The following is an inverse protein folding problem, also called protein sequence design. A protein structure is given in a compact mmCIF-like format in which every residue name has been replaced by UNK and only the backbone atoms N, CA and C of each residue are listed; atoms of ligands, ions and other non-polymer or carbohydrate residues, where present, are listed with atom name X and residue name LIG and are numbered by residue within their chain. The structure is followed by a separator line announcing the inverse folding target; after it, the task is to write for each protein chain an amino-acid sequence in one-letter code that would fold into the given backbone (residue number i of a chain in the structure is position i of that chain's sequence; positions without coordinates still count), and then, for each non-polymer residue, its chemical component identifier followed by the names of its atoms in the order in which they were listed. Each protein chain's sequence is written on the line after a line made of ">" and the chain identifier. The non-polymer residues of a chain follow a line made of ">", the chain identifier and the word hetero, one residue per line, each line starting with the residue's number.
data_IF_307944061437
#
_entry.id   IF_307944061437
#
_cell.length_a   1.000
_cell.length_b   1.000
_cell.length_c   1.000
_cell.angle_alpha   90.00
_cell.angle_beta   90.00
_cell.angle_gamma   90.00
#
_symmetry.space_group_name_H-M   'P 1'
#
loop_
_entity.id
_entity.type
_entity.pdbx_description
1 polymer ?
#
# COMPACT_ATOMS: atom_id res chain seq x y z
N UNK A 1 5.71 0.50 -1.68
CA UNK A 1 7.14 0.64 -1.00
C UNK A 1 6.80 2.12 -0.21
N UNK A 2 6.06 2.95 -1.43
CA UNK A 2 6.33 4.14 -0.75
C UNK A 2 5.06 4.48 0.43
N UNK A 3 4.19 4.53 0.61
CA UNK A 3 3.08 4.64 1.32
C UNK A 3 3.28 4.25 2.78
N UNK A 4 3.74 3.15 3.10
CA UNK A 4 3.93 2.37 4.20
C UNK A 4 5.67 2.45 5.04
N UNK A 5 6.26 2.93 4.08
CA UNK A 5 7.63 3.77 4.52
C UNK A 5 7.51 4.84 5.05
N UNK A 6 6.64 5.76 4.50
CA UNK A 6 6.05 6.93 4.93
C UNK A 6 5.62 7.10 6.16
N UNK A 7 4.45 6.28 6.24
CA UNK A 7 3.91 6.42 7.34
C UNK A 7 5.08 6.03 8.88
N UNK A 8 5.93 4.89 8.62
CA UNK A 8 7.26 5.11 9.88
C UNK A 8 8.32 6.03 9.39
N UNK A 9 8.42 6.77 8.60
CA UNK A 9 8.86 8.12 8.37
C UNK A 9 8.15 9.04 8.82
N UNK A 10 7.14 8.95 9.34
CA UNK A 10 6.55 10.11 9.66
C UNK A 10 6.59 10.12 11.46
N UNK A 11 8.19 10.25 11.75
CA UNK A 11 8.79 10.24 13.00
C UNK A 11 9.05 8.68 14.03
N UNK A 12 9.71 7.97 13.76
CA UNK A 12 10.04 6.86 14.71
C UNK A 12 9.94 7.30 16.10
N UNK A 13 9.92 9.22 16.72
CA UNK A 13 10.11 9.70 17.71
C UNK A 13 8.83 10.63 17.98
N UNK A 14 7.71 10.47 17.21
CA UNK A 14 6.64 11.46 17.30
C UNK A 14 5.82 10.99 18.40
N UNK A 15 5.18 11.74 19.68
CA UNK A 15 5.32 11.56 20.86
C UNK A 15 3.77 11.14 20.66
N UNK A 16 3.19 10.97 19.02
CA UNK A 16 1.34 11.28 18.84
C UNK A 16 0.61 9.45 18.34
N UNK A 17 1.76 9.05 18.69
CA UNK A 17 1.39 7.47 18.29
C UNK A 17 0.78 6.67 19.84
N UNK A 18 -0.36 6.43 19.73
CA UNK A 18 -0.98 5.75 20.63
C UNK A 18 0.13 4.18 21.17
N UNK A 19 0.35 3.46 21.98
CA UNK A 19 0.50 2.34 22.18
C UNK A 19 0.29 0.75 21.75
N UNK A 20 -1.80 1.01 21.61
CA UNK A 20 -2.40 0.21 20.83
C UNK A 20 -2.25 0.23 19.20
N UNK A 21 -1.81 1.80 18.61
CA UNK A 21 -1.98 1.59 17.26
C UNK A 21 -0.74 1.26 16.51
N UNK A 22 -0.05 1.58 17.19
CA UNK A 22 1.35 0.75 17.04
C UNK A 22 1.93 -0.64 16.87
N UNK A 23 1.23 -1.39 17.58
CA UNK A 23 0.83 -2.82 17.71
C UNK A 23 0.32 -3.38 16.94
N UNK A 24 -1.04 -2.51 16.00
CA UNK A 24 -2.11 -3.17 14.96
C UNK A 24 -1.01 -2.71 13.48
N UNK A 25 -0.41 -1.66 13.67
CA UNK A 25 0.83 -1.60 12.43
C UNK A 25 1.79 -1.87 12.38
N UNK A 26 2.27 -2.52 13.33
CA UNK A 26 3.45 -3.24 12.93
C UNK A 26 3.05 -4.96 12.60
N UNK A 27 1.72 -5.60 12.60
CA UNK A 27 1.02 -6.51 12.21
C UNK A 27 0.64 -6.12 10.73
N UNK A 28 0.47 -5.37 10.56
CA UNK A 28 0.13 -4.92 8.80
C UNK A 28 1.75 -4.70 8.14
N UNK A 29 3.01 -4.23 9.11
CA UNK A 29 4.34 -4.29 8.59
C UNK A 29 4.73 -5.83 8.18
N UNK A 30 4.20 -6.76 9.03
CA UNK A 30 4.77 -7.62 9.19
C UNK A 30 4.19 -8.65 7.88
N UNK A 31 2.93 -8.27 7.60
CA UNK A 31 1.96 -9.02 6.73
C UNK A 31 2.38 -8.85 5.08
N UNK A 32 3.01 -7.29 5.18
CA UNK A 32 3.47 -6.86 3.71
C UNK A 32 5.14 -7.04 3.68
N UNK A 33 5.61 -7.41 4.32
CA UNK A 33 7.33 -7.94 4.57
C UNK A 33 7.88 -8.09 3.60
N UNK A 34 8.46 -7.25 2.53
CA UNK A 34 9.38 -7.65 1.25
C UNK A 34 10.29 -8.99 1.33
N UNK A 35 10.74 -9.27 2.36
CA UNK A 35 11.40 -10.71 3.02
C UNK A 35 11.00 -11.82 2.49
N UNK A 36 11.97 -12.65 1.34
CA UNK A 36 11.85 -14.18 1.24
C UNK A 36 10.71 -13.73 -0.36
N UNK A 37 10.86 -12.23 -0.73
CA UNK A 37 9.81 -12.16 -1.55
C UNK A 37 8.83 -11.65 -1.59
N UNK A 38 8.20 -11.47 -0.33
CA UNK A 38 6.58 -11.40 0.44
C UNK A 38 5.91 -12.60 1.00
N UNK A 39 6.65 -13.46 1.50
CA UNK A 39 6.22 -14.20 1.82
C UNK A 39 4.93 -14.34 2.50
N UNK A 40 5.10 -13.90 3.84
CA UNK A 40 3.93 -13.69 4.12
C UNK A 40 2.58 -13.26 4.05
N UNK A 41 2.87 -12.07 3.01
CA UNK A 41 1.67 -11.82 2.08
C UNK A 41 1.07 -12.57 1.10
N UNK A 42 2.18 -13.51 0.07
CA UNK A 42 1.28 -14.60 -0.34
C UNK A 42 1.04 -15.36 0.32
N UNK A 43 1.01 -15.95 1.74
CA UNK A 43 0.39 -16.47 2.12
C UNK A 43 -0.60 -16.67 2.45
N UNK A 44 -1.11 -15.35 3.45
CA UNK A 44 -2.09 -14.36 3.25
C UNK A 44 -3.32 -14.33 2.49
N UNK A 45 -2.32 -13.89 1.56
CA UNK A 45 -3.19 -13.93 0.10
C UNK A 45 -3.92 -15.23 -0.75
N UNK A 46 -3.25 -16.08 -0.29
CA UNK A 46 -3.63 -17.63 -1.14
C UNK A 46 -4.50 -18.13 0.17
N UNK A 47 -4.49 -17.76 1.22
CA UNK A 47 -5.82 -18.46 2.33
C UNK A 47 -7.05 -17.55 2.15
N UNK A 48 -6.90 -15.73 1.86
CA UNK A 48 -8.20 -15.52 1.34
C UNK A 48 -8.84 -15.49 -0.15
N UNK A 49 -7.90 -16.09 -0.88
CA UNK A 49 -8.63 -16.82 -2.62
C UNK A 49 -9.10 -18.21 -2.16
N UNK A 50 -8.43 -19.00 -1.76
CA UNK A 50 -9.13 -20.25 -1.37
C UNK A 50 -10.19 -20.10 -0.34
N UNK A 51 -10.12 -18.98 0.64
CA UNK A 51 -11.56 -19.23 1.60
C UNK A 51 -12.72 -18.32 0.74
N UNK A 52 -12.00 -16.88 -0.23
CA UNK A 52 -13.04 -16.65 -1.54
C UNK A 52 -13.51 -17.34 -2.10
N UNK A 53 -12.97 -18.54 -2.63
CA UNK A 53 -13.55 -19.31 -3.60
C UNK A 53 -14.77 -20.76 -3.14
N UNK A 54 -14.22 -20.78 -1.76
CA UNK A 54 -15.08 -21.96 -1.09
C UNK A 54 -16.18 -21.41 -0.32
N UNK A 55 -16.09 -20.03 0.13
CA UNK A 55 -17.58 -19.35 0.43
C UNK A 55 -18.08 -19.58 -0.43
N UNK A 56 -18.17 -19.61 -1.55
CA UNK A 56 -19.12 -19.69 -2.89
C UNK A 56 -20.07 -20.77 -2.57
N UNK A 57 -19.04 -21.88 -2.51
CA UNK A 57 -19.84 -23.36 -2.46
C UNK A 57 -20.75 -23.51 -0.77
N UNK A 58 -20.89 -22.61 0.43
CA UNK A 58 -21.73 -22.42 1.52
C UNK A 58 -22.08 -21.48 1.37
N UNK A 59 -23.58 -21.35 0.13
CA UNK A 59 -24.92 -20.57 0.70
C UNK A 59 -25.49 -20.75 2.16
N UNK A 60 -25.26 -19.98 3.29
CA UNK A 60 -26.29 -20.18 4.18
C UNK A 60 -25.55 -19.22 5.48
N UNK A 61 -24.46 -18.61 5.18
CA UNK A 61 -24.21 -18.19 6.36
C UNK A 61 -23.06 -16.66 6.39
N UNK A 62 -23.52 -15.78 7.29
CA UNK A 62 -23.11 -14.38 7.26
C UNK A 62 -21.46 -14.30 7.34
N UNK A 63 -20.67 -14.81 6.44
CA UNK A 63 -19.41 -14.42 6.02
C UNK A 63 -19.01 -13.81 5.08
N UNK A 64 -19.63 -12.63 4.95
CA UNK A 64 -19.50 -11.44 3.62
C UNK A 64 -18.21 -11.03 3.85
N UNK A 65 -16.92 -11.45 4.38
CA UNK A 65 -15.66 -10.74 4.43
C UNK A 65 -14.81 -11.19 3.53
N UNK A 66 -14.93 -12.06 2.66
CA UNK A 66 -13.83 -11.67 1.38
C UNK A 66 -14.74 -12.06 0.23
N UNK A 67 -15.53 -11.72 -0.41
CA UNK A 67 -15.77 -11.37 -1.75
C UNK A 67 -15.11 -10.28 -2.92
N UNK A 68 -14.37 -9.34 -2.13
CA UNK A 68 -13.72 -8.42 -3.27
C UNK A 68 -12.00 -8.84 -2.64
N UNK A 69 -11.44 -9.60 -3.43
CA UNK A 69 -9.73 -9.30 -2.62
C UNK A 69 -8.89 -8.53 -4.05
N UNK A 70 -8.67 -7.35 -3.46
CA UNK A 70 -7.66 -6.70 -3.71
C UNK A 70 -6.27 -6.58 -4.04
N UNK A 71 -5.39 -7.33 -4.66
CA UNK A 71 -3.90 -7.81 -4.54
C UNK A 71 -2.84 -6.79 -4.72
N UNK A 72 -1.95 -7.25 -4.22
CA UNK A 72 -0.64 -6.04 -4.35
C UNK A 72 -0.25 -6.00 -5.94
N UNK A 73 -0.92 -5.21 -6.70
CA UNK A 73 -0.88 -5.49 -8.38
C UNK A 73 1.16 -5.00 -8.83
N UNK A 74 1.58 -3.90 -7.75
CA UNK A 74 3.06 -4.31 -8.48
C UNK A 74 3.95 -5.02 -8.28
N UNK A 75 3.28 -5.77 -6.96
CA UNK A 75 4.14 -7.77 -6.72
C UNK A 75 3.77 -8.79 -7.93
N UNK A 76 2.45 -8.80 -8.71
CA UNK A 76 2.42 -9.35 -9.70
C UNK A 76 3.07 -8.79 -10.76
N UNK A 77 3.02 -7.66 -11.16
CA UNK A 77 4.28 -6.71 -12.37
C UNK A 77 5.29 -7.55 -12.16
N UNK A 78 6.11 -7.47 -10.83
CA UNK A 78 7.03 -8.02 -10.37
C UNK A 78 7.27 -9.59 -10.94
N UNK A 79 6.23 -10.22 -10.62
CA UNK A 79 6.19 -11.70 -10.86
C UNK A 79 5.99 -12.31 -12.65
N UNK A 80 5.22 -11.12 -13.08
CA UNK A 80 5.18 -10.86 -14.60
C UNK A 80 6.79 -10.60 -15.53
N UNK A 81 7.25 -9.38 -14.85
CA UNK A 81 8.61 -9.49 -15.59
C UNK A 81 9.90 -10.22 -14.81
N UNK A 82 9.12 -11.58 -13.91
CA UNK A 82 10.74 -12.39 -13.36
C UNK A 82 10.22 -13.27 -14.21
N UNK A 83 9.19 -13.57 -14.53
CA UNK A 83 8.91 -14.45 -15.44
C UNK A 83 9.24 -14.48 -16.81
N UNK A 84 9.29 -13.34 -17.03
CA UNK A 84 9.74 -13.18 -18.99
C UNK A 84 11.22 -12.64 -19.03
N UNK A 85 11.92 -12.24 -18.15
CA UNK A 85 13.20 -11.89 -18.07
C UNK A 85 13.96 -12.73 -18.24
N UNK A 86 13.95 -13.85 -17.18
CA UNK A 86 14.71 -15.25 -17.01
C UNK A 86 14.30 -16.45 -18.07
N UNK A 87 13.70 -16.75 -18.48
CA UNK A 87 12.74 -17.48 -19.22
C UNK A 87 13.13 -16.79 -20.57
N UNK A 88 13.86 -17.25 -22.28
CA UNK A 88 13.88 -16.78 -23.26
C UNK A 88 12.10 -17.69 -24.07
N UNK A 89 11.72 -16.97 -24.98
CA UNK A 89 10.47 -16.62 -24.96
C UNK A 89 10.56 -18.56 -25.72
N UNK A 90 11.74 -18.74 -26.35
CA UNK A 90 11.74 -19.69 -27.52
C UNK A 90 12.78 -20.66 -27.02
N UNK A 91 12.47 -21.99 -26.84
CA UNK A 91 13.38 -23.21 -26.18
C UNK A 91 14.38 -23.26 -27.79
N UNK A 92 15.63 -24.11 -27.14
CA UNK A 92 16.79 -23.97 -27.79
C UNK A 92 16.55 -24.74 -29.22
N UNK A 93 15.44 -25.37 -29.44
CA UNK A 93 14.87 -26.41 -30.55
C UNK A 93 14.31 -24.79 -31.43
N UNK A 94 13.98 -23.37 -31.04
CA UNK A 94 13.53 -22.63 -31.74
C UNK A 94 12.30 -22.47 -32.00
N UNK A 95 11.91 -23.61 -31.37
CA UNK A 95 9.78 -24.02 -30.27
C UNK A 95 9.24 -22.67 -29.45
N UNK A 96 8.28 -22.44 -29.76
CA UNK A 96 7.73 -21.29 -28.76
C UNK A 96 7.63 -21.91 -26.91
N UNK A 97 7.78 -21.64 -26.21
CA UNK A 97 8.04 -22.17 -25.13
C UNK A 97 6.60 -22.10 -24.28
N UNK A 98 5.25 -22.56 -24.43
CA UNK A 98 4.25 -22.84 -24.43
C UNK A 98 3.93 -22.88 -22.61
N UNK A 99 4.92 -23.53 -21.96
CA UNK A 99 5.07 -23.49 -20.60
C UNK A 99 5.63 -22.13 -19.99
N UNK A 100 5.75 -21.15 -20.59
CA UNK A 100 6.44 -19.96 -20.32
C UNK A 100 4.95 -19.14 -20.72
N UNK A 101 4.27 -19.60 -22.12
CA UNK A 101 2.95 -18.89 -22.23
C UNK A 101 1.57 -19.35 -21.28
N UNK A 102 1.43 -20.11 -20.50
CA UNK A 102 0.94 -21.24 -19.96
C UNK A 102 0.92 -20.25 -18.42
N UNK A 103 2.25 -19.93 -17.71
CA UNK A 103 2.60 -19.08 -17.27
C UNK A 103 2.12 -17.52 -17.01
N UNK A 104 2.21 -16.89 -17.73
CA UNK A 104 2.07 -15.38 -17.89
C UNK A 104 0.49 -15.73 -18.34
N UNK A 105 -0.18 -16.73 -18.73
CA UNK A 105 -1.88 -16.62 -19.04
C UNK A 105 -2.43 -16.83 -17.81
N UNK A 106 -2.23 -17.72 -16.65
CA UNK A 106 -2.34 -17.47 -15.25
C UNK A 106 -1.82 -16.62 -14.70
N UNK A 107 -1.08 -15.67 -14.48
CA UNK A 107 -1.13 -14.40 -13.84
C UNK A 107 -1.98 -13.41 -14.90
N UNK A 108 -2.36 -13.35 -16.04
CA UNK A 108 -2.96 -12.46 -16.78
C UNK A 108 -4.82 -12.71 -16.46
N UNK A 109 -5.15 -14.35 -16.21
CA UNK A 109 -6.54 -14.38 -15.99
C UNK A 109 -6.43 -14.00 -14.55
N UNK A 110 -6.01 -14.42 -13.74
CA UNK A 110 -6.37 -13.75 -12.45
C UNK A 110 -6.27 -12.03 -12.45
N UNK A 111 -5.64 -11.54 -12.88
CA UNK A 111 -5.93 -10.17 -13.17
C UNK A 111 -7.29 -9.80 -13.73
N UNK A 112 -7.63 -10.45 -15.02
CA UNK A 112 -9.20 -10.30 -15.26
C UNK A 112 -10.45 -10.57 -14.99
N UNK A 113 -10.10 -12.16 -14.06
CA UNK A 113 -10.72 -11.93 -12.95
C UNK A 113 -11.37 -11.07 -12.11
N UNK A 114 -10.25 -10.36 -11.61
CA UNK A 114 -10.58 -9.00 -10.75
C UNK A 114 -11.55 -8.10 -11.00
N UNK A 115 -11.17 -7.45 -12.53
CA UNK A 115 -11.79 -6.82 -13.32
C UNK A 115 -13.47 -7.19 -13.00
N UNK A 116 -13.97 -8.52 -12.70
CA UNK A 116 -15.09 -8.89 -13.49
C UNK A 116 -15.96 -9.23 -11.56
N UNK A 117 -15.34 -8.62 -10.62
CA UNK A 117 -15.63 -8.81 -9.26
C UNK A 117 -16.80 -7.71 -9.19
N UNK A 118 -18.26 -7.99 -8.89
CA UNK A 118 -19.17 -6.73 -8.46
C UNK A 118 -18.67 -6.23 -7.06
N UNK A 119 -18.47 -5.15 -6.91
CA UNK A 119 -18.58 -4.20 -5.54
C UNK A 119 -19.67 -3.93 -5.24
N UNK A 120 -20.16 -4.66 -3.89
CA UNK A 120 -21.20 -4.16 -3.18
C UNK A 120 -21.19 -3.22 -2.02
N UNK A 121 -20.26 -2.50 -2.33
CA UNK A 121 -20.21 -1.41 -1.06
C UNK A 121 -20.62 -0.24 -1.98
N UNK A 122 -21.12 0.91 -1.29
CA UNK A 122 -21.94 1.88 -1.43
C UNK A 122 -21.26 3.45 -1.40
N UNK A 123 -21.11 3.59 -2.80
CA UNK A 123 -20.26 4.75 -2.81
C UNK A 123 -20.85 6.65 -2.21
N UNK A 124 -19.95 6.60 -0.91
CA UNK A 124 -20.52 7.63 -0.56
C UNK A 124 -19.83 9.39 -1.39
N UNK A 125 -20.79 9.64 -2.30
CA UNK A 125 -20.03 11.07 -3.20
C UNK A 125 -18.98 12.05 -2.11
N UNK A 126 -19.55 12.06 -1.29
CA UNK A 126 -18.94 12.93 -0.56
C UNK A 126 -17.50 12.58 -0.13
N UNK A 127 -17.22 11.53 0.36
CA UNK A 127 -16.05 11.10 0.87
C UNK A 127 -15.38 10.36 -0.60
N UNK A 128 -15.42 10.59 -1.64
CA UNK A 128 -15.32 10.20 -2.93
C UNK A 128 -14.46 11.70 -3.78
N UNK A 129 -15.31 12.41 -3.57
CA UNK A 129 -15.24 14.07 -4.21
C UNK A 129 -13.73 14.58 -3.17
N UNK A 130 -13.63 14.06 -1.89
CA UNK A 130 -12.79 15.00 -0.56
C UNK A 130 -11.05 13.65 -1.06
N UNK A 131 -11.62 12.15 -1.56
CA UNK A 131 -10.22 11.91 -1.72
C UNK A 131 -10.11 12.35 -2.68
N UNK A 132 -10.74 12.73 -4.04
CA UNK A 132 -10.42 12.83 -5.41
C UNK A 132 -9.82 14.47 -5.49
N UNK A 133 -9.94 15.31 -4.02
CA UNK A 133 -9.06 17.02 -4.32
C UNK A 133 -8.23 16.91 -3.62
N UNK A 134 -7.81 15.62 -2.76
CA UNK A 134 -6.87 15.52 -1.74
C UNK A 134 -5.61 15.94 -2.10
N UNK A 135 -4.63 16.99 -1.95
CA UNK A 135 -3.47 17.30 -2.78
C UNK A 135 -1.90 15.87 -2.62
N UNK A 136 -1.65 15.65 -3.67
CA UNK A 136 -0.35 14.52 -3.72
C UNK A 136 0.50 15.49 -3.51
N UNK A 137 0.99 15.40 -2.58
CA UNK A 137 2.46 15.92 -2.29
C UNK A 137 3.78 14.88 -2.65
N UNK A 138 4.83 15.80 -2.83
CA UNK A 138 5.72 15.04 -3.13
C UNK A 138 6.96 14.79 -1.86
N UNK A 139 7.73 13.89 -1.83
CA UNK A 139 8.87 13.97 -0.73
C UNK A 139 9.48 14.88 -0.44
N UNK A 140 9.74 16.32 -1.33
CA UNK A 140 10.17 17.28 -0.73
C UNK A 140 9.46 18.09 0.11
N UNK A 141 8.12 18.09 -0.26
CA UNK A 141 7.09 19.08 0.05
C UNK A 141 6.11 18.06 1.37
N UNK A 142 6.47 17.08 1.40
CA UNK A 142 6.13 16.39 2.54
C UNK A 142 7.14 16.29 3.90
N UNK A 143 8.59 16.39 4.00
CA UNK A 143 8.92 16.81 4.59
C UNK A 143 9.41 18.05 5.10
N UNK A 144 8.69 19.08 4.00
CA UNK A 144 8.58 20.16 4.75
C UNK A 144 7.26 20.57 5.66
N UNK A 145 6.17 19.63 5.19
CA UNK A 145 4.96 19.53 6.04
C UNK A 145 5.32 19.59 7.29
N UNK A 146 5.91 17.95 7.33
CA UNK A 146 6.34 16.99 8.54
C UNK A 146 7.12 18.59 9.57
N UNK A 147 7.72 18.99 9.05
CA UNK A 147 8.76 20.01 9.74
C UNK A 147 7.91 21.44 9.73
N UNK A 148 6.93 21.76 9.54
CA UNK A 148 5.84 22.90 9.72
C UNK A 148 5.30 21.93 11.06
N UNK A 149 4.95 20.94 11.39
CA UNK A 149 3.99 19.95 12.14
C UNK A 149 4.94 19.90 13.29
N UNK A 150 6.36 19.14 13.24
CA UNK A 150 6.78 19.47 14.56
C UNK A 150 8.71 20.09 14.03
N UNK A 151 8.70 20.98 14.68
CA UNK A 151 10.36 21.50 14.26
C UNK A 151 11.24 21.09 13.80
N UNK A 152 12.36 20.72 13.40
CA UNK A 152 13.48 20.24 13.11
C UNK A 152 14.78 20.55 14.62
N UNK A 153 14.79 19.40 15.18
CA UNK A 153 15.37 19.16 16.60
C UNK A 153 17.03 19.53 16.02
N UNK A 154 17.72 18.78 15.13
CA UNK A 154 19.22 18.40 14.88
C UNK A 154 19.76 19.34 13.92
N UNK A 155 21.08 19.54 14.09
CA UNK A 155 21.56 20.25 13.22
C UNK A 155 21.59 20.43 11.27
N UNK A 156 21.23 19.09 11.18
CA UNK A 156 21.07 18.61 9.94
C UNK A 156 19.41 18.70 9.26
N UNK A 157 18.79 18.25 10.23
CA UNK A 157 17.51 19.22 10.08
C UNK A 157 17.26 20.06 9.83
N UNK A 158 17.65 20.97 10.99
CA UNK A 158 17.78 22.32 10.34
C UNK A 158 18.10 23.01 9.22
N UNK A 159 19.34 22.30 8.84
CA UNK A 159 19.76 22.83 7.16
C UNK A 159 19.29 22.57 6.58
N UNK A 160 18.31 21.21 6.61
CA UNK A 160 17.41 20.47 5.84
C UNK A 160 16.23 21.44 5.26
N UNK A 161 15.43 21.86 6.73
CA UNK A 161 14.40 22.72 6.62
C UNK A 161 14.79 24.00 6.07
N UNK A 162 15.58 25.04 5.91
CA UNK A 162 16.30 25.89 5.24
C UNK A 162 16.28 26.08 3.79
N UNK A 163 17.05 24.47 3.93
CA UNK A 163 17.05 24.31 1.94
C UNK A 163 15.44 24.10 1.44
N UNK A 164 14.65 23.54 2.06
CA UNK A 164 13.22 23.26 2.28
C UNK A 164 12.19 24.76 1.65
N UNK A 165 12.63 25.37 2.82
CA UNK A 165 11.92 26.77 2.84
C UNK A 165 11.85 27.53 1.51
N UNK A 166 13.59 27.52 1.30
CA UNK A 166 13.79 28.52 -0.07
C UNK A 166 12.97 27.91 -1.18
N UNK A 167 12.67 26.57 -1.57
CA UNK A 167 11.84 26.38 -2.66
C UNK A 167 10.13 26.99 -2.70
N UNK A 168 9.97 27.31 -1.60
CA UNK A 168 8.76 28.47 -1.54
C UNK A 168 7.30 27.47 -1.77
N UNK A 169 7.39 26.10 -1.13
CA UNK A 169 6.40 25.07 -1.57
C UNK A 169 4.69 25.79 -0.53
N UNK A 170 3.65 25.41 -1.24
CA UNK A 170 2.26 25.80 -0.95
C UNK A 170 1.56 24.47 -0.54
N UNK A 171 2.87 24.55 0.83
CA UNK A 171 1.67 23.42 1.76
C UNK A 171 0.43 23.95 2.77
N UNK A 172 -0.52 23.13 2.42
CA UNK A 172 -2.15 23.63 3.13
C UNK A 172 -1.32 23.41 4.61
N UNK A 173 -1.09 24.42 5.86
CA UNK A 173 -1.27 24.13 7.17
C UNK A 173 -2.29 23.19 7.36
N UNK A 174 -1.88 22.06 7.69
CA UNK A 174 -2.51 20.90 8.48
C UNK A 174 -2.56 21.57 9.70
N UNK A 175 -3.80 21.80 10.42
CA UNK A 175 -3.93 22.06 11.52
C UNK A 175 -3.72 20.96 12.54
N UNK A 176 -2.70 20.79 13.11
CA UNK A 176 -2.40 19.85 14.17
C UNK A 176 -3.06 20.11 15.10
N UNK A 177 -4.27 20.21 15.70
CA UNK A 177 -5.11 20.33 17.00
C UNK A 177 -3.99 19.92 18.00
N UNK A 178 -2.40 20.50 18.75
CA UNK A 178 -2.76 20.65 20.01
C UNK A 178 -4.00 20.69 20.81
N UNK A 179 -4.53 19.60 21.19
CA UNK A 179 -5.55 19.33 22.07
C UNK A 179 -4.97 19.76 23.67
N UNK A 180 -4.62 20.44 24.17
CA UNK A 180 -4.03 21.00 25.76
C UNK A 180 -5.78 21.15 26.21
N UNK A 181 -6.31 20.03 26.38
CA UNK A 181 -6.88 19.70 27.76
C UNK A 181 -6.42 20.63 28.90
N UNK A 182 -6.40 21.85 29.20
CA UNK A 182 -6.14 22.12 30.10
C UNK A 182 -7.63 22.23 31.14
N UNK A 183 -7.68 20.74 31.79
CA UNK A 183 -8.60 20.52 32.92
C UNK A 183 -8.08 20.94 33.86
N UNK A 184 -8.65 22.08 34.38
CA UNK A 184 -9.09 22.64 35.77
C UNK A 184 -9.67 22.42 36.48
#
# INVERSE_FOLDING_TARGET
>A
MGVISFLVNLKEESVSWSKPLYAELSEVEKAVDPQQNYAPYRKLYKAAVWQSNSSVAAAGGDSQTYRILVPYFSLLMKDIYNLDSVHPSRLPNGHIDFEKCRQLAKLVTEITSWQKVSCDFVQIQSIFNSVQASPIFNEQELIYASYLCEQPETPREKEQFKKLHRQNFQVPLIACNSSSENDT
#
